data_IF_554381674215
#
_entry.id   IF_554381674215
#
_cell.length_a   1.000
_cell.length_b   1.000
_cell.length_c   1.000
_cell.angle_alpha   90.00
_cell.angle_beta   90.00
_cell.angle_gamma   90.00
#
_symmetry.space_group_name_H-M   'P 1'
#
loop_
_entity.id
_entity.type
_entity.pdbx_description
1 polymer ?
#
# COMPACT_ATOMS: atom_id res chain seq x y z
N UNK A 1 25.51 12.54 10.87
CA UNK A 1 26.21 11.76 9.93
C UNK A 1 24.79 10.89 9.58
N UNK A 2 24.16 11.53 8.03
CA UNK A 2 23.18 10.23 8.26
C UNK A 2 23.38 9.72 6.86
N UNK A 3 23.21 8.50 7.10
CA UNK A 3 23.92 7.42 5.61
C UNK A 3 22.78 7.99 4.71
N UNK A 4 23.15 7.66 3.64
CA UNK A 4 22.27 7.57 2.52
C UNK A 4 21.55 6.59 2.09
N UNK A 5 20.12 6.37 2.31
CA UNK A 5 19.24 5.46 2.12
C UNK A 5 19.70 4.97 0.44
N UNK A 6 20.55 3.54 0.59
CA UNK A 6 20.81 2.84 -0.62
C UNK A 6 19.85 3.03 -1.54
N UNK A 7 19.37 3.70 -2.88
CA UNK A 7 18.67 2.88 -4.19
C UNK A 7 19.04 1.46 -4.16
N UNK A 8 17.09 1.16 -3.72
CA UNK A 8 17.54 -0.28 -3.84
C UNK A 8 16.80 -0.50 -5.28
N UNK A 9 18.05 -1.02 -6.11
CA UNK A 9 17.50 -1.29 -7.55
C UNK A 9 15.97 -2.56 -7.72
N UNK A 10 15.14 -2.14 -8.51
CA UNK A 10 13.71 -3.06 -8.31
C UNK A 10 14.23 -4.54 -9.19
N UNK A 11 15.43 -4.72 -9.19
CA UNK A 11 16.01 -5.71 -10.08
C UNK A 11 16.48 -6.66 -8.66
N UNK A 12 16.72 -5.75 -7.77
CA UNK A 12 17.55 -6.89 -6.27
C UNK A 12 16.51 -7.01 -5.44
N UNK A 13 15.14 -7.52 -5.94
CA UNK A 13 14.05 -8.30 -5.10
C UNK A 13 13.31 -6.55 -3.67
N UNK A 14 14.40 -5.34 -4.09
CA UNK A 14 13.68 -4.50 -3.18
C UNK A 14 12.66 -4.26 -2.98
N UNK A 15 12.06 -3.75 -1.56
CA UNK A 15 10.76 -3.42 -1.50
C UNK A 15 10.17 -2.05 -2.35
N UNK A 16 9.01 -1.52 -2.67
CA UNK A 16 9.15 -0.68 -3.37
C UNK A 16 8.14 0.16 -2.53
N UNK A 17 8.81 0.14 -1.28
CA UNK A 17 8.13 1.22 -0.94
C UNK A 17 9.40 1.85 -0.30
N UNK A 18 9.18 3.50 0.17
CA UNK A 18 10.51 4.31 0.97
C UNK A 18 10.32 4.60 2.36
N UNK A 19 10.56 2.70 2.71
CA UNK A 19 10.58 2.72 4.29
C UNK A 19 11.67 2.07 4.91
N UNK A 20 12.25 2.69 5.79
CA UNK A 20 13.34 1.66 6.76
C UNK A 20 12.76 0.76 7.07
N UNK A 21 13.18 -0.85 6.67
CA UNK A 21 12.44 -2.19 7.31
C UNK A 21 12.78 -2.44 8.68
N UNK A 22 13.56 -1.40 9.29
CA UNK A 22 13.97 -1.66 10.83
C UNK A 22 12.90 -1.11 11.75
N UNK A 23 11.90 -0.28 11.16
CA UNK A 23 10.85 0.61 11.85
C UNK A 23 9.96 -0.07 11.84
N UNK A 24 9.21 -0.19 12.81
CA UNK A 24 8.38 -0.89 13.42
C UNK A 24 6.85 -0.13 12.62
N UNK A 25 6.12 -1.51 12.49
CA UNK A 25 4.77 -1.73 11.78
C UNK A 25 4.11 -0.68 12.21
N UNK A 26 3.56 0.33 12.03
CA UNK A 26 1.88 0.93 12.22
C UNK A 26 2.34 2.53 13.00
N UNK A 27 3.78 3.08 13.20
CA UNK A 27 3.67 4.27 13.61
C UNK A 27 4.07 5.32 12.42
N UNK A 28 3.86 5.08 11.28
CA UNK A 28 3.59 6.10 10.48
C UNK A 28 2.98 5.07 9.11
N UNK A 29 2.06 5.83 8.17
CA UNK A 29 1.98 5.14 6.53
C UNK A 29 2.67 4.75 5.93
N UNK A 30 2.57 3.19 5.45
CA UNK A 30 3.47 3.31 3.89
C UNK A 30 3.37 4.05 3.01
N UNK A 31 4.14 4.79 3.13
CA UNK A 31 4.26 5.24 1.23
C UNK A 31 4.92 4.34 0.19
N UNK A 32 4.23 4.59 -1.06
CA UNK A 32 4.42 3.42 -1.74
C UNK A 32 5.16 4.53 -3.39
N UNK A 33 6.10 3.95 -3.71
CA UNK A 33 6.56 4.33 -5.34
C UNK A 33 5.39 5.15 -6.18
N UNK A 34 5.27 5.96 -6.61
CA UNK A 34 4.22 6.37 -7.48
C UNK A 34 3.95 5.15 -8.87
N UNK A 35 4.99 4.63 -9.26
CA UNK A 35 4.53 3.86 -10.28
C UNK A 35 4.12 2.83 -9.72
N UNK A 36 3.99 2.02 -8.66
CA UNK A 36 3.53 1.33 -7.93
C UNK A 36 1.71 1.30 -7.20
N UNK A 37 1.79 2.27 -7.24
CA UNK A 37 0.83 2.89 -6.55
C UNK A 37 0.20 3.78 -6.97
N UNK A 38 -1.40 3.57 -8.19
CA UNK A 38 -1.82 4.66 -8.63
C UNK A 38 -3.17 5.47 -7.80
N UNK A 39 -2.55 4.96 -7.14
CA UNK A 39 -3.73 5.42 -5.56
C UNK A 39 -2.65 7.09 -4.98
N UNK A 40 -1.67 6.97 -5.50
CA UNK A 40 -0.79 8.11 -5.51
C UNK A 40 -0.81 9.04 -6.15
N UNK A 41 -1.35 10.54 -6.26
CA UNK A 41 -1.38 11.56 -6.76
C UNK A 41 -0.73 12.28 -6.78
N UNK A 42 0.42 12.57 -8.19
CA UNK A 42 1.44 13.19 -8.57
C UNK A 42 0.87 15.02 -8.80
N UNK A 43 1.67 15.50 -7.91
CA UNK A 43 1.67 17.29 -8.30
C UNK A 43 2.60 17.93 -8.37
N UNK A 44 2.66 18.95 -9.39
CA UNK A 44 3.71 19.62 -9.63
C UNK A 44 3.66 21.04 -10.12
N UNK A 45 4.19 22.04 -10.13
CA UNK A 45 4.10 23.57 -10.19
C UNK A 45 3.12 23.68 -11.77
N UNK A 46 2.35 24.16 -11.88
CA UNK A 46 1.73 24.91 -12.57
C UNK A 46 2.70 26.08 -14.10
N UNK A 47 3.01 26.00 -14.86
CA UNK A 47 3.37 27.49 -16.09
C UNK A 47 2.91 28.43 -14.93
N UNK A 48 3.81 29.53 -15.45
CA UNK A 48 3.34 30.59 -14.58
C UNK A 48 2.08 31.84 -15.53
N UNK A 49 1.73 31.04 -16.24
CA UNK A 49 0.37 31.81 -17.34
C UNK A 49 -0.91 31.42 -16.45
N UNK A 50 -0.24 30.02 -15.13
CA UNK A 50 -1.53 30.03 -14.86
C UNK A 50 -2.09 30.95 -13.42
N UNK A 51 -3.00 31.30 -12.96
CA UNK A 51 -3.69 31.65 -11.47
C UNK A 51 -2.82 30.93 -10.15
N UNK A 52 -2.38 31.08 -9.55
CA UNK A 52 -2.11 30.55 -8.48
C UNK A 52 -3.20 29.94 -7.46
N UNK A 53 -3.03 29.07 -6.94
CA UNK A 53 -3.91 28.52 -6.18
C UNK A 53 -3.42 27.51 -4.79
N UNK A 54 -3.11 28.45 -3.72
CA UNK A 54 -2.60 27.59 -2.67
C UNK A 54 -3.32 26.38 -2.37
N UNK A 55 -2.68 25.44 -2.09
CA UNK A 55 -2.51 24.00 -1.75
C UNK A 55 -2.25 23.94 -0.25
N UNK A 56 -2.84 23.96 0.83
CA UNK A 56 -2.63 23.77 2.09
C UNK A 56 -3.12 22.76 2.51
N UNK A 57 -2.27 21.17 2.63
CA UNK A 57 -2.58 19.73 2.98
C UNK A 57 -3.16 19.87 4.55
N UNK A 58 -2.99 20.84 5.33
CA UNK A 58 -3.93 20.39 6.33
C UNK A 58 -5.27 20.76 6.28
N UNK A 59 -5.98 21.67 4.94
CA UNK A 59 -7.22 21.69 5.04
C UNK A 59 -8.06 20.16 4.27
N UNK A 60 -7.11 19.58 3.66
CA UNK A 60 -7.62 18.46 3.33
C UNK A 60 -7.88 17.48 4.35
N UNK A 61 -7.54 17.54 5.36
CA UNK A 61 -7.49 16.48 6.25
C UNK A 61 -6.39 16.01 6.99
N UNK A 62 -6.19 15.58 8.32
CA UNK A 62 -5.24 15.42 8.95
C UNK A 62 -3.98 14.59 8.94
N UNK A 63 -3.06 15.21 8.87
CA UNK A 63 -1.69 14.93 8.13
C UNK A 63 -1.10 14.02 9.24
N UNK A 64 -0.78 12.61 8.87
CA UNK A 64 -0.38 11.49 9.36
C UNK A 64 1.48 11.38 9.24
N UNK A 65 1.68 11.66 7.77
CA UNK A 65 3.06 11.36 7.54
C UNK A 65 3.37 12.67 6.37
N UNK A 66 4.70 13.29 6.25
CA UNK A 66 5.11 14.12 5.66
C UNK A 66 6.50 14.22 5.84
N UNK A 67 7.17 14.09 4.51
CA UNK A 67 8.58 13.70 4.51
C UNK A 67 8.81 14.26 3.25
N UNK A 68 9.82 14.57 2.68
CA UNK A 68 11.01 15.41 2.18
C UNK A 68 11.91 14.67 1.45
N UNK A 69 12.46 14.29 0.39
CA UNK A 69 13.92 13.66 -0.17
C UNK A 69 13.87 14.40 -1.73
N UNK A 70 15.60 13.83 -1.72
CA UNK A 70 15.88 14.47 -3.24
C UNK A 70 14.83 14.32 -4.27
N UNK A 71 13.81 13.39 -4.33
CA UNK A 71 12.96 13.55 -5.39
C UNK A 71 11.49 14.46 -4.95
N UNK A 72 11.25 14.85 -4.28
CA UNK A 72 9.92 15.58 -3.76
C UNK A 72 9.42 15.74 -2.14
N UNK A 73 8.64 15.93 -2.13
CA UNK A 73 7.90 15.81 -0.94
C UNK A 73 6.58 15.00 -0.93
N UNK A 74 6.45 14.12 0.08
CA UNK A 74 5.42 12.96 0.27
C UNK A 74 4.63 13.32 1.50
N UNK A 75 3.03 13.47 1.25
CA UNK A 75 1.94 14.37 2.32
C UNK A 75 0.98 12.79 2.48
N UNK A 76 0.63 12.00 3.28
CA UNK A 76 -0.21 11.45 3.77
C UNK A 76 -1.68 12.26 4.53
N UNK A 77 -2.48 12.45 4.02
CA UNK A 77 -3.66 12.89 4.36
C UNK A 77 -4.90 11.85 4.84
N UNK A 78 -5.27 11.97 6.01
CA UNK A 78 -6.61 11.06 6.39
C UNK A 78 -8.13 11.75 6.76
N UNK A 79 -9.02 11.65 6.27
CA UNK A 79 -9.82 12.23 6.61
C UNK A 79 -11.15 10.82 6.58
N UNK A 80 -12.58 10.83 7.02
CA UNK A 80 -13.68 10.09 7.05
C UNK A 80 -13.51 9.36 5.56
N UNK A 81 -13.21 9.63 4.98
CA UNK A 81 -13.09 9.35 3.14
C UNK A 81 -12.22 8.16 3.34
N UNK A 82 -10.78 8.10 3.69
CA UNK A 82 -10.21 7.16 3.85
C UNK A 82 -8.18 7.95 3.20
N UNK A 83 -7.53 7.10 3.22
CA UNK A 83 -6.27 7.97 2.91
C UNK A 83 -5.76 8.23 1.70
N UNK A 84 -5.30 9.72 1.77
CA UNK A 84 -5.10 10.41 0.42
C UNK A 84 -3.57 10.94 0.29
N UNK A 85 -2.88 10.24 -0.42
CA UNK A 85 -1.22 10.22 -0.83
C UNK A 85 -1.47 11.17 -1.80
N UNK A 86 0.17 11.90 -1.89
CA UNK A 86 -0.09 12.90 -2.29
C UNK A 86 1.61 13.08 -2.53
N UNK A 87 2.40 12.86 -3.96
CA UNK A 87 3.70 13.28 -3.95
C UNK A 87 3.81 14.96 -4.66
N UNK A 88 4.57 15.38 -4.02
CA UNK A 88 4.40 17.16 -4.66
C UNK A 88 6.34 16.76 -5.13
N UNK A 89 6.49 17.04 -6.39
CA UNK A 89 7.82 17.08 -7.59
C UNK A 89 8.15 18.30 -7.15
N UNK A 90 7.60 19.55 -6.42
CA UNK A 90 8.38 20.83 -5.96
C UNK A 90 7.79 21.37 -5.26
N UNK A 91 8.62 22.32 -4.64
CA UNK A 91 7.83 23.29 -3.39
C UNK A 91 7.08 24.21 -3.83
N UNK A 92 7.22 24.36 -5.21
CA UNK A 92 6.28 25.68 -6.23
C UNK A 92 4.98 24.98 -6.36
N UNK A 93 4.92 23.41 -6.47
CA UNK A 93 3.71 22.86 -6.06
C UNK A 93 2.26 23.20 -5.47
N UNK A 94 2.73 23.38 -4.15
CA UNK A 94 2.00 23.75 -3.24
C UNK A 94 1.20 25.50 -3.54
N UNK A 95 2.15 26.25 -4.20
CA UNK A 95 1.58 27.68 -4.78
C UNK A 95 0.50 27.57 -6.18
N UNK A 96 0.94 26.96 -6.67
CA UNK A 96 0.26 26.14 -8.40
C UNK A 96 0.52 24.80 -8.42
N UNK A 97 -0.68 24.27 -7.90
CA UNK A 97 -0.66 23.01 -8.13
C UNK A 97 -1.42 22.19 -9.73
N UNK A 98 -0.44 21.53 -10.06
CA UNK A 98 -0.55 20.70 -11.02
C UNK A 98 -0.86 19.58 -11.51
N UNK A 99 -1.97 18.94 -11.50
CA UNK A 99 -2.05 17.32 -11.20
C UNK A 99 -1.16 16.26 -12.52
N UNK A 100 -0.15 15.67 -12.38
CA UNK A 100 0.37 14.78 -13.38
C UNK A 100 -0.65 13.72 -13.65
N UNK A 101 -0.84 13.11 -14.84
CA UNK A 101 -1.20 12.14 -15.08
C UNK A 101 0.04 11.02 -15.75
N UNK A 102 0.68 10.24 -15.77
CA UNK A 102 1.55 9.36 -16.79
C UNK A 102 0.41 8.14 -17.62
N UNK A 103 0.76 8.38 -18.66
CA UNK A 103 -0.54 8.21 -19.98
C UNK A 103 -0.24 6.51 -20.24
N UNK A 104 1.45 6.29 -19.84
CA UNK A 104 2.20 4.99 -20.34
C UNK A 104 1.90 4.30 -18.92
N UNK A 105 1.32 4.80 -17.81
CA UNK A 105 0.98 3.47 -16.67
C UNK A 105 0.27 2.93 -16.37
N UNK A 106 0.27 1.35 -16.16
CA UNK A 106 -0.69 0.78 -15.98
C UNK A 106 -2.09 1.62 -14.79
N UNK A 107 -3.94 1.41 -15.14
CA UNK A 107 -4.39 2.20 -13.83
C UNK A 107 -4.78 3.26 -14.69
N UNK A 108 -4.13 3.73 -15.59
CA UNK A 108 -4.63 5.33 -15.66
C UNK A 108 -6.22 6.10 -15.43
N UNK A 109 -7.35 4.88 -15.82
CA UNK A 109 -8.32 5.16 -15.10
C UNK A 109 -8.68 5.56 -13.56
N UNK A 110 -7.62 4.03 -12.82
CA UNK A 110 -8.09 4.56 -11.51
C UNK A 110 -7.16 5.94 -11.37
N UNK A 111 -5.63 6.57 -11.79
CA UNK A 111 -5.23 7.79 -11.67
C UNK A 111 -6.18 8.90 -11.69
N UNK A 112 -6.67 8.69 -12.93
CA UNK A 112 -8.47 9.82 -13.04
C UNK A 112 -9.29 9.60 -11.87
N UNK A 113 -9.88 8.78 -11.60
CA UNK A 113 -10.60 8.27 -10.63
C UNK A 113 -9.96 9.09 -9.19
N UNK A 114 -8.76 9.24 -8.80
CA UNK A 114 -7.82 9.48 -7.55
C UNK A 114 -7.90 11.33 -8.12
N UNK A 115 -7.60 11.39 -8.83
CA UNK A 115 -7.80 13.16 -9.26
C UNK A 115 -9.04 13.40 -9.43
N UNK A 116 -10.08 13.23 -10.23
CA UNK A 116 -10.72 14.07 -9.82
C UNK A 116 -11.62 13.71 -8.39
N UNK A 117 -11.54 12.74 -7.63
CA UNK A 117 -11.60 13.17 -6.13
C UNK A 117 -11.01 14.20 -5.36
N UNK A 118 -9.67 14.49 -5.57
CA UNK A 118 -8.86 15.33 -5.39
C UNK A 118 -9.19 16.95 -5.36
N UNK A 119 -9.77 17.14 -6.81
CA UNK A 119 -10.06 18.34 -7.45
C UNK A 119 -11.20 18.76 -6.99
N UNK A 120 -12.45 17.61 -7.11
CA UNK A 120 -13.52 18.20 -5.66
C UNK A 120 -13.21 18.18 -4.30
N UNK A 121 -12.57 17.92 -3.78
CA UNK A 121 -12.36 17.92 -2.41
C UNK A 121 -11.14 19.22 -1.83
N UNK A 122 -10.43 19.73 -2.84
CA UNK A 122 -9.81 20.79 -2.81
C UNK A 122 -10.96 22.07 -2.94
N UNK A 123 -12.05 21.60 -3.99
CA UNK A 123 -12.98 22.81 -4.21
C UNK A 123 -14.02 22.64 -3.51
N UNK A 124 -13.44 21.99 -2.02
CA UNK A 124 -15.01 21.84 -0.72
C UNK A 124 -15.84 21.41 -1.24
N UNK A 125 -16.04 20.33 -2.30
CA UNK A 125 -17.08 19.61 -2.67
C UNK A 125 -17.37 18.28 -2.04
N UNK A 126 -18.67 17.64 -1.49
CA UNK A 126 -18.58 16.65 -1.04
C UNK A 126 -18.00 15.24 -1.70
N UNK A 127 -16.93 14.45 -1.12
CA UNK A 127 -16.45 13.26 -1.64
C UNK A 127 -16.63 12.04 -0.87
N UNK A 128 -16.93 11.01 -2.04
CA UNK A 128 -17.32 9.95 -1.53
C UNK A 128 -16.01 8.90 -1.16
N UNK A 129 -16.35 7.74 -0.95
CA UNK A 129 -15.27 6.51 -0.39
C UNK A 129 -14.11 6.88 -1.30
N UNK A 130 -13.29 6.02 -1.35
CA UNK A 130 -11.98 5.92 -1.98
C UNK A 130 -12.44 5.06 -3.28
N UNK A 131 -11.78 4.96 -4.14
CA UNK A 131 -12.46 4.22 -5.27
C UNK A 131 -12.26 2.69 -4.86
N UNK A 132 -13.68 1.90 -5.61
CA UNK A 132 -13.56 0.38 -4.99
C UNK A 132 -12.38 -0.36 -5.13
N UNK A 133 -11.71 -0.12 -6.24
CA UNK A 133 -10.44 -0.60 -6.30
C UNK A 133 -9.48 -0.55 -5.18
N UNK A 134 -8.95 0.81 -4.69
CA UNK A 134 -8.71 0.86 -3.40
C UNK A 134 -8.70 0.67 -1.96
N UNK A 135 -10.47 0.21 -2.49
CA UNK A 135 -10.70 -0.37 -0.68
C UNK A 135 -10.20 -1.80 -0.71
N UNK A 136 -10.30 -2.30 0.53
CA UNK A 136 -9.87 -4.14 0.85
C UNK A 136 -11.15 -4.12 1.88
N UNK A 137 -12.17 -4.95 1.34
CA UNK A 137 -13.16 -5.59 1.82
C UNK A 137 -12.73 -6.00 3.47
N UNK A 138 -13.90 -6.21 4.52
CA UNK A 138 -12.91 -6.97 5.86
C UNK A 138 -13.05 -8.00 5.56
N UNK A 139 -13.41 -9.21 4.54
CA UNK A 139 -13.53 -10.37 4.42
C UNK A 139 -11.71 -10.63 3.98
N UNK A 140 -11.58 -9.51 2.61
CA UNK A 140 -10.28 -9.73 2.30
C UNK A 140 -8.93 -9.24 3.10
N UNK A 141 -9.58 -8.07 3.23
CA UNK A 141 -8.44 -7.45 4.84
C UNK A 141 -8.27 -9.05 5.78
N UNK A 142 -8.84 -9.71 6.54
CA UNK A 142 -9.43 -10.45 6.92
C UNK A 142 -8.57 -11.82 6.29
N UNK A 143 -8.66 -12.41 5.39
CA UNK A 143 -7.74 -13.10 4.39
C UNK A 143 -5.98 -12.40 4.13
N UNK A 144 -6.03 -11.59 3.91
CA UNK A 144 -4.40 -10.96 4.01
C UNK A 144 -3.95 -10.77 5.25
N UNK A 145 -4.57 -10.76 6.50
CA UNK A 145 -3.60 -11.04 7.82
C UNK A 145 -3.94 -12.61 8.31
N UNK A 146 -4.36 -13.26 7.53
CA UNK A 146 -4.33 -14.95 7.61
C UNK A 146 -2.87 -15.43 7.02
N UNK A 147 -3.03 -14.50 5.56
CA UNK A 147 -1.75 -15.16 4.98
C UNK A 147 -0.40 -14.49 5.62
N UNK A 148 -0.38 -13.06 5.94
CA UNK A 148 0.72 -12.69 6.59
C UNK A 148 0.95 -13.46 8.07
N UNK A 149 0.51 -13.51 8.65
CA UNK A 149 0.42 -14.90 10.13
C UNK A 149 1.13 -16.05 9.46
N UNK A 150 0.62 -16.80 8.34
CA UNK A 150 1.02 -17.80 7.30
C UNK A 150 2.59 -17.58 7.18
N UNK A 151 2.54 -16.98 6.87
CA UNK A 151 4.12 -16.26 6.22
C UNK A 151 5.27 -16.14 7.26
N UNK A 152 4.78 -15.72 8.35
CA UNK A 152 5.12 -15.47 9.55
C UNK A 152 5.57 -16.64 10.11
N UNK A 153 4.75 -17.72 10.31
CA UNK A 153 4.97 -19.14 10.81
C UNK A 153 5.86 -19.99 10.46
N UNK A 154 5.95 -20.16 8.86
CA UNK A 154 6.49 -20.39 7.55
C UNK A 154 8.20 -19.80 7.53
N UNK A 155 8.42 -18.65 7.59
CA UNK A 155 9.24 -18.03 7.74
C UNK A 155 10.32 -18.32 9.20
N UNK A 156 9.58 -18.82 9.93
CA UNK A 156 10.43 -19.10 11.84
C UNK A 156 10.70 -20.60 11.49
N UNK A 157 10.46 -21.32 10.31
CA UNK A 157 10.60 -22.54 10.61
C UNK A 157 9.58 -23.44 10.55
N UNK A 158 8.16 -22.85 11.00
CA UNK A 158 6.82 -23.39 10.85
C UNK A 158 6.93 -23.92 9.64
N UNK A 159 6.49 -25.76 9.89
CA UNK A 159 5.17 -26.22 8.93
C UNK A 159 4.11 -26.03 8.92
N UNK A 160 3.73 -27.08 7.87
CA UNK A 160 1.73 -27.26 7.79
C UNK A 160 1.01 -27.61 8.68
N UNK A 161 1.61 -28.48 9.80
CA UNK A 161 1.09 -28.61 11.24
C UNK A 161 0.96 -27.52 11.82
N UNK A 162 1.86 -26.85 12.19
CA UNK A 162 2.01 -24.96 12.43
C UNK A 162 1.03 -24.17 12.12
N UNK A 163 0.85 -24.06 11.19
CA UNK A 163 0.04 -23.24 10.01
C UNK A 163 -1.24 -23.92 10.55
N UNK A 164 -2.09 -25.32 10.66
CA UNK A 164 -2.98 -25.73 10.68
C UNK A 164 -3.31 -25.90 12.45
N UNK A 165 -2.58 -25.69 13.12
CA UNK A 165 -2.80 -25.64 14.52
C UNK A 165 -2.72 -24.25 14.98
N UNK A 166 -1.77 -23.11 14.72
CA UNK A 166 -2.04 -21.69 14.70
C UNK A 166 -3.27 -20.77 13.77
N UNK A 167 -2.64 -21.22 12.89
CA UNK A 167 -3.68 -19.92 11.70
C UNK A 167 -5.20 -20.58 11.53
N UNK A 168 -5.64 -21.78 11.14
CA UNK A 168 -6.37 -22.66 11.24
C UNK A 168 -7.78 -23.17 12.35
N UNK A 169 -6.50 -23.11 13.23
CA UNK A 169 -7.32 -23.78 14.48
C UNK A 169 -7.93 -25.07 14.17
N UNK A 170 -7.44 -25.84 13.94
CA UNK A 170 -7.75 -27.00 13.21
C UNK A 170 -7.30 -28.24 14.28
N UNK A 171 -7.65 -28.52 14.58
CA UNK A 171 -7.86 -30.34 15.77
C UNK A 171 -7.14 -31.05 15.16
N UNK A 172 -7.22 -31.42 14.01
CA UNK A 172 -6.39 -32.34 12.73
C UNK A 172 -5.24 -32.17 13.06
N UNK A 173 -4.63 -30.72 13.44
CA UNK A 173 -3.13 -31.02 13.93
C UNK A 173 -2.87 -31.76 14.42
N UNK A 174 -3.47 -31.93 15.57
CA UNK A 174 -2.69 -33.24 16.52
C UNK A 174 -3.16 -34.43 15.95
N UNK A 175 -3.80 -34.68 15.02
CA UNK A 175 -3.76 -36.35 14.75
C UNK A 175 -2.32 -36.88 14.22
N UNK A 176 -2.24 -38.58 14.40
CA UNK A 176 -1.45 -39.26 14.18
C UNK A 176 -0.34 -39.05 12.87
N UNK A 177 0.91 -39.22 12.31
CA UNK A 177 1.32 -38.54 10.89
C UNK A 177 0.44 -39.65 10.04
N UNK A 178 0.02 -40.90 9.82
CA UNK A 178 -0.57 -41.17 8.90
C UNK A 178 -1.80 -40.57 8.66
N UNK A 179 -2.46 -40.34 9.31
CA UNK A 179 -3.90 -39.61 9.26
C UNK A 179 -3.72 -38.63 8.93
N UNK A 180 -2.80 -37.46 9.61
CA UNK A 180 -2.12 -36.22 9.25
C UNK A 180 -2.28 -36.10 7.65
N UNK A 181 -1.27 -36.83 7.34
CA UNK A 181 -0.93 -36.87 5.36
C UNK A 181 -2.18 -36.95 4.66
N UNK A 182 -3.27 -37.61 5.30
CA UNK A 182 -4.38 -37.47 4.64
C UNK A 182 -5.40 -36.48 4.80
N UNK A 183 -5.33 -35.24 5.67
CA UNK A 183 -5.95 -34.25 6.48
C UNK A 183 -6.77 -33.61 5.25
N UNK A 184 -7.77 -32.88 5.54
CA UNK A 184 -8.10 -31.69 4.88
C UNK A 184 -7.17 -30.16 5.49
N UNK A 185 -6.70 -30.27 6.84
CA UNK A 185 -6.05 -29.37 7.45
C UNK A 185 -4.70 -29.19 6.91
N UNK A 186 -4.15 -30.26 6.26
CA UNK A 186 -2.47 -30.28 5.94
C UNK A 186 -2.90 -29.42 4.81
N UNK A 187 -3.95 -29.80 3.39
CA UNK A 187 -3.85 -29.52 2.61
C UNK A 187 -4.44 -28.33 2.44
N UNK A 188 -5.06 -27.55 3.65
CA UNK A 188 -5.84 -26.29 3.45
C UNK A 188 -4.47 -25.42 4.26
N UNK A 189 -3.40 -25.49 5.17
CA UNK A 189 -2.32 -25.06 5.31
C UNK A 189 -1.14 -25.24 4.05
N UNK A 190 -0.81 -26.33 3.51
CA UNK A 190 -0.15 -25.88 2.12
C UNK A 190 -0.22 -24.93 1.39
N UNK A 191 -2.01 -25.11 0.98
CA UNK A 191 -2.41 -23.69 0.60
C UNK A 191 -2.10 -22.70 0.98
N UNK A 192 -1.98 -22.41 2.19
CA UNK A 192 -2.41 -21.02 2.68
C UNK A 192 -0.71 -20.72 2.57
N UNK A 193 0.41 -21.27 3.07
CA UNK A 193 1.83 -20.99 3.11
C UNK A 193 2.09 -20.73 1.68
N UNK A 194 1.49 -21.40 0.95
CA UNK A 194 2.15 -21.22 -1.01
C UNK A 194 1.11 -20.13 -1.39
N UNK A 195 0.24 -19.67 -0.62
CA UNK A 195 -0.33 -18.39 -1.30
C UNK A 195 0.25 -17.04 -0.61
N UNK A 196 0.55 -17.16 0.91
CA UNK A 196 1.86 -16.67 1.39
C UNK A 196 2.81 -16.32 0.99
N UNK A 197 3.38 -17.14 0.65
CA UNK A 197 4.83 -16.91 -0.14
C UNK A 197 4.59 -16.00 -1.55
N UNK A 198 3.56 -16.15 -2.55
CA UNK A 198 3.46 -15.76 -3.54
C UNK A 198 2.97 -14.04 -3.56
N UNK A 199 2.32 -13.77 -2.52
CA UNK A 199 1.45 -12.69 -1.45
C UNK A 199 2.98 -11.59 -1.39
N UNK A 200 4.00 -12.06 -0.30
CA UNK A 200 4.82 -11.46 -0.07
C UNK A 200 6.00 -11.35 -1.07
N UNK A 201 6.36 -12.33 -2.19
CA UNK A 201 7.15 -11.65 -3.12
C UNK A 201 6.72 -11.13 -4.27
N UNK A 202 5.47 -11.01 -4.67
CA UNK A 202 5.23 -10.33 -5.56
C UNK A 202 3.63 -9.87 -5.80
N UNK A 203 2.82 -10.55 -4.97
CA UNK A 203 1.30 -10.36 -5.03
C UNK A 203 0.38 -9.66 -4.50
N UNK A 204 1.20 -8.69 -3.40
CA UNK A 204 1.42 -7.36 -2.65
C UNK A 204 0.48 -6.40 -3.73
N UNK A 205 1.81 -6.24 -4.75
CA UNK A 205 1.92 -5.24 -6.16
C UNK A 205 0.53 -5.34 -6.85
N UNK A 206 -0.40 -6.09 -6.64
CA UNK A 206 -2.12 -6.76 -7.33
C UNK A 206 -2.58 -5.47 -6.28
N UNK A 207 -2.27 -5.57 -5.11
CA UNK A 207 -3.50 -4.64 -4.20
C UNK A 207 -3.56 -3.00 -4.36
N UNK A 208 -1.98 -2.64 -4.68
CA UNK A 208 -1.54 -1.35 -4.85
C UNK A 208 -2.61 -0.93 -5.98
N UNK A 209 -2.24 -1.77 -7.26
CA UNK A 209 -2.75 -1.42 -8.75
C UNK A 209 -4.30 -1.43 -8.44
N UNK A 210 -5.15 -1.26 -7.73
CA UNK A 210 -6.07 -2.18 -7.36
C UNK A 210 -6.82 -3.05 -8.29
N UNK A 211 -6.18 -4.49 -8.00
CA UNK A 211 -6.36 -5.72 -8.32
C UNK A 211 -7.25 -6.68 -7.32
#
# INVERSE_FOLDING_TARGET
MRSPLARISPDDGGCGFAHDPSNPVGDEPTTWLPELSPGTLLLDAAPSGFAPVALDPSQLGSIVADRTDDEGREVVIVDGSGELHIRLNSDLAVRRPMILLPLGAASVDLRLDVASRFIRKVGGQTIGLLPRALRLTAQRKRRLVQLLHAFDVHDMGGGPRDVAEIILHSDQAQLPSVEWKDSHARRSANRLIHDSIALVERGYLKFLRGG
#
